data_IF_590038156921
#
_entry.id   IF_590038156921
#
_cell.length_a   1.000
_cell.length_b   1.000
_cell.length_c   1.000
_cell.angle_alpha   90.00
_cell.angle_beta   90.00
_cell.angle_gamma   90.00
#
_symmetry.space_group_name_H-M   'P 1'
#
loop_
_entity.id
_entity.type
_entity.pdbx_description
1 polymer ?
#
# COMPACT_ATOMS: atom_id res chain seq x y z
N UNK A 1 8.13 -23.88 -7.23
CA UNK A 1 6.84 -23.30 -6.92
C UNK A 1 6.52 -22.03 -6.60
N UNK A 2 5.31 -21.46 -7.58
CA UNK A 2 5.10 -20.27 -7.71
C UNK A 2 4.43 -20.15 -6.24
N UNK A 3 4.62 -18.69 -5.78
CA UNK A 3 3.41 -18.53 -4.80
C UNK A 3 1.92 -18.42 -5.23
N UNK A 4 0.85 -18.77 -4.70
CA UNK A 4 -0.04 -18.29 -4.56
C UNK A 4 -0.74 -16.63 -4.75
N UNK A 5 -0.96 -16.40 -5.91
CA UNK A 5 -0.86 -14.84 -6.09
C UNK A 5 -2.34 -14.25 -5.15
N UNK A 6 -3.37 -14.63 -4.75
CA UNK A 6 -4.05 -14.27 -3.66
C UNK A 6 -3.20 -14.10 -1.94
N UNK A 7 -2.44 -15.02 -1.59
CA UNK A 7 -1.80 -15.17 -0.59
C UNK A 7 -0.95 -14.09 -0.48
N UNK A 8 0.16 -14.14 -1.41
CA UNK A 8 0.87 -12.79 -2.11
C UNK A 8 0.20 -11.84 -1.55
N UNK A 9 -0.85 -10.95 -2.03
CA UNK A 9 -1.82 -10.09 -2.27
C UNK A 9 -2.16 -9.89 -1.11
N UNK A 10 -2.88 -10.97 0.20
CA UNK A 10 -3.66 -10.66 1.33
C UNK A 10 -2.34 -9.71 2.44
N UNK A 11 -1.37 -11.21 2.13
CA UNK A 11 -0.17 -10.02 2.83
C UNK A 11 0.20 -8.86 2.50
N UNK A 12 0.47 -8.33 1.43
CA UNK A 12 0.42 -7.27 1.10
C UNK A 12 -0.45 -6.01 1.78
N UNK A 13 -1.72 -6.02 1.33
CA UNK A 13 -2.61 -5.44 1.76
C UNK A 13 -2.76 -5.49 3.88
N UNK A 14 -2.26 -6.52 4.42
CA UNK A 14 -2.25 -6.69 6.22
C UNK A 14 -0.98 -6.01 6.21
N UNK A 15 0.30 -6.29 5.50
CA UNK A 15 1.35 -5.08 5.44
C UNK A 15 1.21 -3.63 5.94
N UNK A 16 0.34 -3.35 4.42
CA UNK A 16 -0.03 -1.95 4.50
C UNK A 16 -1.22 -1.09 5.50
N UNK A 17 -1.85 -2.38 6.12
CA UNK A 17 -2.79 -1.76 7.24
C UNK A 17 -1.67 -1.97 8.55
N UNK A 18 -0.95 -2.40 8.66
CA UNK A 18 -0.15 -2.26 10.03
C UNK A 18 0.57 -1.34 10.02
N UNK A 19 1.01 -0.93 8.57
CA UNK A 19 2.05 0.09 8.36
C UNK A 19 1.13 1.84 8.46
N UNK A 20 0.28 1.72 7.87
CA UNK A 20 -1.14 2.92 8.33
C UNK A 20 -1.49 3.42 9.62
N UNK A 21 -1.89 1.73 10.49
CA UNK A 21 -2.24 1.91 11.56
C UNK A 21 -1.27 2.52 12.66
N UNK A 22 -0.23 1.85 12.52
CA UNK A 22 1.42 2.52 13.13
C UNK A 22 1.44 3.95 13.22
N UNK A 23 1.61 4.51 11.62
CA UNK A 23 1.84 5.76 11.40
C UNK A 23 0.61 7.06 11.94
N UNK A 24 -0.52 6.24 12.28
CA UNK A 24 -1.79 6.76 12.68
C UNK A 24 -1.48 6.99 14.48
N UNK A 25 -1.33 5.99 14.73
CA UNK A 25 -0.94 5.75 16.05
C UNK A 25 0.36 6.62 16.53
N UNK A 26 1.28 6.61 16.04
CA UNK A 26 2.35 7.61 16.53
C UNK A 26 1.75 8.81 16.04
N UNK A 27 1.25 9.29 15.15
CA UNK A 27 1.12 10.61 15.18
C UNK A 27 -0.48 11.26 16.32
N UNK A 28 -1.56 10.15 16.80
CA UNK A 28 -2.26 10.19 17.72
C UNK A 28 -1.71 10.44 18.95
N UNK A 29 -0.39 9.60 19.19
CA UNK A 29 -0.03 9.73 20.52
C UNK A 29 1.43 11.06 20.08
N UNK A 30 1.58 11.44 19.46
CA UNK A 30 2.47 12.68 19.32
C UNK A 30 1.76 13.95 19.55
N UNK A 31 0.30 14.20 19.12
CA UNK A 31 -0.29 15.54 19.43
C UNK A 31 -0.76 15.01 21.01
N UNK A 32 -0.87 13.73 21.77
CA UNK A 32 -1.78 13.59 22.82
C UNK A 32 -0.47 14.04 23.68
N UNK A 33 0.58 14.13 23.37
CA UNK A 33 1.96 14.46 24.08
C UNK A 33 1.85 15.65 24.37
N UNK A 34 1.86 16.42 22.85
CA UNK A 34 1.87 17.86 22.97
C UNK A 34 0.87 18.16 23.39
N UNK A 35 0.11 18.35 23.66
CA UNK A 35 -1.02 18.64 24.40
C UNK A 35 -1.32 18.50 25.60
N UNK A 36 -0.74 16.92 26.05
CA UNK A 36 -0.93 17.09 27.73
C UNK A 36 0.53 17.50 28.15
N UNK A 37 1.78 17.97 27.95
CA UNK A 37 2.86 18.14 28.06
C UNK A 37 3.86 19.04 27.67
N UNK A 38 3.31 19.40 26.49
CA UNK A 38 3.83 20.67 25.26
C UNK A 38 5.17 20.20 24.57
N UNK A 39 5.16 18.58 24.59
CA UNK A 39 6.36 17.69 24.30
C UNK A 39 6.26 17.77 22.57
N UNK A 40 7.03 18.38 22.08
CA UNK A 40 7.02 18.34 20.44
C UNK A 40 7.32 16.98 19.66
N UNK A 41 6.83 16.96 18.61
CA UNK A 41 7.00 15.38 17.98
C UNK A 41 8.60 15.21 17.80
N UNK A 42 9.04 14.01 17.65
CA UNK A 42 10.83 13.65 17.23
C UNK A 42 11.30 14.38 16.16
N UNK A 43 12.03 15.35 16.37
CA UNK A 43 13.00 16.30 15.54
C UNK A 43 13.16 15.28 13.71
N UNK A 44 12.99 13.65 14.28
CA UNK A 44 13.61 12.54 13.22
C UNK A 44 12.09 11.91 12.65
N UNK A 45 11.20 12.64 13.37
CA UNK A 45 9.63 11.75 12.80
C UNK A 45 9.87 12.04 11.15
N UNK A 46 10.11 12.69 10.67
CA UNK A 46 10.26 12.96 8.68
C UNK A 46 11.04 12.33 8.39
N UNK A 47 12.59 12.39 8.60
CA UNK A 47 13.53 11.46 8.51
C UNK A 47 13.05 9.61 8.51
N UNK A 48 12.49 9.43 9.34
CA UNK A 48 12.02 8.30 10.11
C UNK A 48 10.31 7.77 9.24
N UNK A 49 9.79 8.66 8.14
CA UNK A 49 8.56 8.59 8.00
C UNK A 49 7.39 8.11 9.39
N UNK A 50 7.67 8.66 10.26
CA UNK A 50 7.07 8.10 11.40
C UNK A 50 5.56 8.10 11.02
N UNK A 51 4.96 9.70 10.81
CA UNK A 51 3.44 10.07 10.34
C UNK A 51 3.08 9.41 8.68
N UNK A 52 4.07 8.88 8.01
CA UNK A 52 4.27 8.69 6.95
C UNK A 52 2.76 7.45 6.41
N UNK A 53 2.46 7.78 5.28
CA UNK A 53 1.39 7.07 4.41
C UNK A 53 2.63 5.76 3.61
N UNK A 54 1.81 4.31 4.03
CA UNK A 54 2.46 3.63 3.43
C UNK A 54 2.37 3.69 2.20
N UNK A 55 3.45 3.18 1.01
CA UNK A 55 3.53 3.08 -0.11
C UNK A 55 3.63 1.66 -0.84
N UNK A 56 2.43 1.58 -1.48
CA UNK A 56 2.27 0.57 -2.73
C UNK A 56 3.35 0.34 -3.67
N UNK A 57 4.17 -0.58 -3.86
CA UNK A 57 4.77 -0.45 -5.59
C UNK A 57 4.84 -2.20 -6.08
N UNK A 58 4.66 -1.50 -7.24
CA UNK A 58 4.45 -2.88 -8.42
C UNK A 58 5.06 -2.95 -9.02
N UNK A 59 6.06 -4.23 -9.69
CA UNK A 59 7.19 -3.84 -10.39
C UNK A 59 6.52 -5.15 -11.62
N UNK A 60 6.73 -4.67 -12.42
CA UNK A 60 6.22 -5.47 -13.40
C UNK A 60 6.98 -5.56 -15.16
N UNK A 61 7.19 -6.63 -15.97
CA UNK A 61 8.14 -6.87 -16.85
C UNK A 61 7.32 -6.13 -18.09
N UNK A 62 6.42 -5.88 -17.86
CA UNK A 62 4.84 -5.37 -18.84
C UNK A 62 4.35 -6.13 -19.98
N UNK A 63 4.73 -7.64 -19.38
CA UNK A 63 3.84 -8.64 -20.47
C UNK A 63 2.62 -9.12 -19.64
N UNK A 64 1.54 -9.31 -20.37
CA UNK A 64 -0.02 -9.15 -20.08
C UNK A 64 -0.09 -10.40 -19.30
N UNK A 65 -0.72 -11.37 -18.29
CA UNK A 65 -0.69 -12.16 -17.92
C UNK A 65 -1.36 -12.89 -18.59
N UNK A 66 -0.82 -14.51 -18.65
CA UNK A 66 -1.34 -15.44 -19.38
C UNK A 66 -3.11 -15.40 -19.45
N UNK A 67 -4.14 -15.43 -20.98
CA UNK A 67 -5.19 -14.84 -20.27
C UNK A 67 -6.13 -13.64 -20.03
N UNK A 68 -5.34 -12.59 -20.34
CA UNK A 68 -5.43 -11.17 -20.36
C UNK A 68 -4.93 -10.74 -21.92
N UNK A 69 -4.57 -11.49 -22.62
CA UNK A 69 -3.93 -11.50 -24.09
C UNK A 69 -5.74 -11.55 -24.75
N UNK A 70 -6.04 -10.77 -25.94
CA UNK A 70 -7.24 -10.16 -26.02
C UNK A 70 -8.52 -10.05 -25.07
N UNK A 71 -8.74 -9.70 -24.27
CA UNK A 71 -9.52 -9.46 -23.08
C UNK A 71 -9.48 -7.22 -23.18
N UNK A 72 -10.50 -6.84 -23.39
CA UNK A 72 -10.66 -5.32 -23.75
C UNK A 72 -11.48 -5.04 -22.10
N UNK A 73 -10.32 -5.05 -21.39
CA UNK A 73 -10.40 -4.53 -20.08
C UNK A 73 -10.33 -2.75 -20.39
N UNK A 74 -11.39 -2.51 -20.25
CA UNK A 74 -11.15 -0.93 -19.36
C UNK A 74 -10.31 -0.65 -18.16
N UNK A 75 -9.94 -1.33 -17.41
CA UNK A 75 -9.22 -1.28 -16.22
C UNK A 75 -8.02 -2.19 -15.87
N UNK A 76 -7.39 -2.65 -15.21
CA UNK A 76 -6.27 -3.24 -14.20
C UNK A 76 -5.47 -4.14 -15.90
N UNK A 77 -5.38 -3.67 -16.41
CA UNK A 77 -4.19 -3.25 -17.67
C UNK A 77 -2.96 -2.15 -17.45
N UNK A 78 -1.67 -2.98 -17.74
CA UNK A 78 -0.20 -2.30 -17.75
C UNK A 78 0.34 -2.23 -18.69
N UNK A 79 0.38 -1.37 -19.49
CA UNK A 79 0.66 -0.43 -21.01
C UNK A 79 2.10 -1.56 -21.32
N UNK A 80 3.04 -0.87 -20.00
CA UNK A 80 4.19 -0.75 -20.19
C UNK A 80 5.22 -1.46 -19.01
N UNK A 81 6.13 -2.18 -19.19
CA UNK A 81 7.25 -2.71 -18.01
C UNK A 81 7.47 -1.10 -17.42
N UNK A 82 7.68 -1.81 -16.01
CA UNK A 82 8.29 -0.32 -15.10
C UNK A 82 7.71 -1.20 -13.56
N UNK A 83 7.93 0.26 -12.97
CA UNK A 83 7.85 0.41 -11.29
C UNK A 83 6.65 1.23 -11.21
N UNK A 84 5.87 0.95 -10.58
CA UNK A 84 4.50 2.08 -10.16
C UNK A 84 4.51 2.31 -9.06
N UNK A 85 4.17 3.30 -8.14
CA UNK A 85 4.38 3.57 -6.87
C UNK A 85 3.14 4.49 -6.51
N UNK A 86 2.16 4.15 -5.46
CA UNK A 86 1.17 5.10 -4.70
C UNK A 86 1.17 4.86 -3.03
N UNK A 87 1.03 6.13 -2.81
CA UNK A 87 0.51 5.89 -1.60
C UNK A 87 -1.06 5.46 -0.99
N UNK A 88 -0.66 4.90 0.09
CA UNK A 88 -2.11 4.60 0.38
C UNK A 88 -2.57 4.44 1.46
N UNK A 89 -4.15 5.41 1.37
CA UNK A 89 -4.56 6.06 3.11
C UNK A 89 -6.13 4.69 3.33
N UNK A 90 -6.28 4.21 4.47
CA UNK A 90 -7.50 3.32 4.54
C UNK A 90 -7.59 2.46 4.19
N UNK A 91 -6.58 1.39 4.03
CA UNK A 91 -6.31 0.13 3.80
C UNK A 91 -7.18 -1.07 4.30
N UNK A 92 -7.67 -0.88 4.95
CA UNK A 92 -9.16 -0.98 5.75
C UNK A 92 -10.56 -1.32 5.14
N UNK A 93 -10.29 0.21 4.72
CA UNK A 93 -11.45 0.48 3.93
C UNK A 93 -11.22 0.06 2.65
N UNK A 94 -10.31 -0.06 1.92
CA UNK A 94 -10.26 -0.06 0.49
C UNK A 94 -9.28 -1.46 0.12
N UNK A 95 -9.76 -2.46 1.05
CA UNK A 95 -8.92 -4.13 0.98
C UNK A 95 -9.72 -4.59 0.11
N UNK A 96 -10.99 -5.02 0.18
CA UNK A 96 -11.53 -5.33 -0.98
C UNK A 96 -11.26 -5.00 -2.12
N UNK A 97 -11.44 -3.52 -2.82
CA UNK A 97 -10.89 -2.88 -3.90
C UNK A 97 -9.37 -3.22 -4.23
N UNK A 98 -8.46 -3.10 -3.27
CA UNK A 98 -7.25 -3.44 -3.63
C UNK A 98 -6.59 -4.17 -4.06
N UNK A 99 -7.30 -5.86 -2.91
CA UNK A 99 -7.41 -7.11 -3.27
C UNK A 99 -8.31 -7.35 -4.38
N UNK A 100 -9.06 -6.70 -5.41
CA UNK A 100 -9.48 -6.97 -6.14
C UNK A 100 -8.57 -6.27 -7.79
N UNK A 101 -8.13 -5.18 -7.50
CA UNK A 101 -6.89 -4.60 -8.53
C UNK A 101 -6.32 -5.26 -8.75
N UNK A 102 -5.43 -5.75 -7.44
CA UNK A 102 -3.66 -6.20 -7.15
C UNK A 102 -4.30 -8.11 -8.01
N UNK A 103 -5.46 -8.80 -7.77
CA UNK A 103 -5.20 -9.89 -8.76
C UNK A 103 -5.81 -9.82 -9.61
N UNK A 104 -6.01 -8.70 -10.36
CA UNK A 104 -5.88 -8.49 -11.99
C UNK A 104 -4.68 -8.01 -12.44
N UNK A 105 -3.91 -7.73 -11.86
CA UNK A 105 -2.38 -7.18 -12.15
C UNK A 105 -1.13 -8.32 -12.15
N UNK A 106 -1.32 -9.26 -10.72
CA UNK A 106 -0.49 -10.35 -10.83
C UNK A 106 -0.89 -11.96 -10.97
#
# INVERSE_FOLDING_TARGET
MTPDPSAAVDAVIDELKAAFGASVANLRSAIAAYVHQGTPPPADAAATGLFDYPALRLVTTGEPRRGQAGHNLSFGRIERAGTFVTTVTRPDLFADYLREQLLLLT
#
